data_IF_128649258284
#
_entry.id   IF_128649258284
#
_cell.length_a   1.000
_cell.length_b   1.000
_cell.length_c   1.000
_cell.angle_alpha   90.00
_cell.angle_beta   90.00
_cell.angle_gamma   90.00
#
_symmetry.space_group_name_H-M   'P 1'
#
loop_
_entity.id
_entity.type
_entity.pdbx_description
1 polymer ?
#
# COMPACT_ATOMS: atom_id res chain seq x y z
N UNK A 1 -32.65 6.55 0.31
CA UNK A 1 -31.96 6.58 0.57
C UNK A 1 -31.40 7.33 1.87
N UNK A 2 -31.03 6.63 2.87
CA UNK A 2 -30.56 7.93 3.84
C UNK A 2 -29.44 8.29 3.81
N UNK A 3 -29.42 9.35 3.90
CA UNK A 3 -27.82 10.22 3.63
C UNK A 3 -27.15 9.56 4.41
N UNK A 4 -25.98 8.47 3.96
CA UNK A 4 -24.92 8.67 5.60
C UNK A 4 -24.36 9.70 5.55
N UNK A 5 -23.92 10.02 6.92
CA UNK A 5 -22.93 10.87 8.01
C UNK A 5 -21.66 10.02 7.85
N UNK A 6 -20.59 10.42 6.88
CA UNK A 6 -19.02 9.59 6.80
C UNK A 6 -18.52 10.72 8.02
N UNK A 7 -17.73 9.58 9.06
CA UNK A 7 -17.20 10.06 10.34
C UNK A 7 -15.61 9.50 10.23
N UNK A 8 -15.46 8.55 9.86
CA UNK A 8 -14.16 7.68 9.58
C UNK A 8 -13.66 7.39 7.88
N UNK A 9 -12.30 8.03 7.99
CA UNK A 9 -11.56 7.75 6.77
C UNK A 9 -10.43 6.64 6.77
N UNK A 10 -10.63 5.98 5.97
CA UNK A 10 -9.97 4.36 6.06
C UNK A 10 -9.34 5.00 5.25
N UNK A 11 -7.43 4.65 5.01
CA UNK A 11 -6.71 4.66 3.46
C UNK A 11 -5.66 3.53 4.02
N UNK A 12 -5.97 3.11 2.40
CA UNK A 12 -4.62 2.50 2.45
C UNK A 12 -3.34 3.21 1.76
N UNK A 13 -2.08 2.72 2.26
CA UNK A 13 -0.96 3.66 2.46
C UNK A 13 -0.25 3.32 1.02
N UNK A 14 0.40 2.00 0.92
CA UNK A 14 1.09 1.75 -0.55
C UNK A 14 -0.10 2.00 -1.87
N UNK A 15 0.81 3.17 -2.38
CA UNK A 15 0.37 3.19 -4.17
C UNK A 15 -1.37 4.11 -3.74
N UNK A 16 -1.37 4.36 -2.55
CA UNK A 16 -3.03 5.12 -2.35
C UNK A 16 -2.41 7.20 -1.70
N UNK A 17 -1.21 6.68 -0.80
CA UNK A 17 -0.72 8.09 -0.07
C UNK A 17 0.36 8.00 -0.24
N UNK A 18 1.18 6.79 0.17
CA UNK A 18 2.99 6.49 -0.17
C UNK A 18 3.51 6.14 -1.47
N UNK A 19 4.22 7.12 -1.83
CA UNK A 19 4.26 6.66 -3.90
C UNK A 19 5.37 5.67 -3.67
N UNK A 20 5.06 4.19 -3.70
CA UNK A 20 5.79 3.26 -3.61
C UNK A 20 6.92 2.56 -5.04
N UNK A 21 6.01 2.83 -5.74
CA UNK A 21 6.84 2.59 -6.92
C UNK A 21 7.92 3.57 -7.04
N UNK A 22 7.99 4.53 -7.01
CA UNK A 22 9.19 5.87 -6.67
C UNK A 22 10.51 5.46 -5.41
N UNK A 23 9.57 5.42 -4.53
CA UNK A 23 10.34 4.99 -2.81
C UNK A 23 10.81 3.14 -3.21
N UNK A 24 10.48 2.81 -3.85
CA UNK A 24 11.24 1.40 -4.07
C UNK A 24 12.28 1.26 -5.22
N UNK A 25 12.02 2.20 -6.13
CA UNK A 25 12.83 2.38 -7.09
C UNK A 25 14.39 2.99 -6.36
N UNK A 26 14.40 4.17 -5.92
CA UNK A 26 15.23 4.62 -5.19
C UNK A 26 15.89 3.71 -4.02
N UNK A 27 15.03 3.05 -3.74
CA UNK A 27 15.75 2.10 -2.74
C UNK A 27 16.76 1.00 -3.69
N UNK A 28 16.21 0.42 -4.40
CA UNK A 28 16.91 -0.39 -5.06
C UNK A 28 18.18 0.60 -6.20
N UNK A 29 17.46 1.51 -6.50
CA UNK A 29 18.97 1.62 -7.13
C UNK A 29 19.93 2.26 -6.03
N UNK A 30 20.40 2.43 -4.72
CA UNK A 30 20.94 2.69 -3.45
C UNK A 30 21.56 1.05 -3.38
N UNK A 31 20.69 0.29 -2.91
CA UNK A 31 21.33 -1.46 -2.55
C UNK A 31 22.21 -2.01 -3.44
N UNK A 32 21.54 -1.68 -4.77
CA UNK A 32 22.26 -2.50 -6.22
C UNK A 32 23.73 -1.56 -6.27
N UNK A 33 23.77 -0.38 -6.33
CA UNK A 33 24.60 0.27 -6.50
C UNK A 33 25.81 0.12 -5.34
N UNK A 34 25.26 -0.22 -4.61
CA UNK A 34 26.32 -0.39 -2.77
C UNK A 34 26.81 -1.75 -2.73
N UNK A 35 26.04 -2.62 -3.37
CA UNK A 35 26.27 -4.28 -3.93
C UNK A 35 26.88 -4.48 -5.12
N UNK A 36 27.29 -3.59 -5.70
CA UNK A 36 27.75 -3.82 -7.00
C UNK A 36 27.24 -4.31 -8.29
N UNK A 37 25.70 -4.70 -8.19
CA UNK A 37 25.09 -5.15 -9.03
C UNK A 37 24.87 -4.35 -9.78
N UNK A 38 25.14 -5.11 -11.24
CA UNK A 38 25.34 -4.12 -12.37
C UNK A 38 24.06 -3.77 -13.23
N UNK A 39 23.20 -3.98 -12.82
CA UNK A 39 21.80 -4.01 -13.84
C UNK A 39 21.28 -2.84 -14.20
N UNK A 40 20.84 -2.55 -15.22
CA UNK A 40 19.93 -0.99 -15.50
C UNK A 40 18.49 -0.96 -14.86
N UNK A 41 18.76 0.08 -13.67
CA UNK A 41 17.54 0.27 -12.93
C UNK A 41 16.41 0.50 -13.61
N UNK A 42 16.21 1.07 -14.48
CA UNK A 42 15.05 1.53 -15.40
C UNK A 42 15.03 -0.06 -16.23
N UNK A 43 15.34 -0.97 -16.46
CA UNK A 43 14.81 -2.42 -16.63
C UNK A 43 14.77 -3.32 -15.73
N UNK A 44 15.45 -3.54 -14.58
CA UNK A 44 15.41 -3.99 -13.48
C UNK A 44 13.84 -3.45 -13.17
N UNK A 45 13.46 -2.08 -12.45
CA UNK A 45 12.08 -1.82 -12.18
C UNK A 45 10.97 -2.12 -13.10
N UNK A 46 11.09 -1.84 -14.28
CA UNK A 46 9.85 -3.09 -15.27
C UNK A 46 9.55 -4.08 -15.31
N UNK A 47 10.34 -4.80 -15.02
CA UNK A 47 10.49 -6.13 -14.59
C UNK A 47 9.92 -6.63 -12.93
N UNK A 48 10.91 -6.31 -12.12
CA UNK A 48 10.71 -6.29 -10.48
C UNK A 48 9.10 -5.75 -10.41
N UNK A 49 8.35 -4.66 -10.55
CA UNK A 49 7.15 -3.95 -10.38
C UNK A 49 6.23 -5.17 -10.84
N UNK A 50 6.36 -5.92 -11.84
CA UNK A 50 5.43 -6.67 -12.81
C UNK A 50 5.37 -8.18 -11.52
N UNK A 51 6.82 -8.61 -10.81
CA UNK A 51 7.30 -9.39 -10.89
C UNK A 51 6.61 -9.56 -8.91
N UNK A 52 6.61 -8.26 -8.67
CA UNK A 52 6.32 -8.02 -7.30
C UNK A 52 4.95 -7.69 -7.02
N UNK A 53 4.02 -7.43 -7.69
CA UNK A 53 2.76 -7.54 -7.78
C UNK A 53 2.23 -9.24 -7.94
N UNK A 54 3.00 -9.88 -8.86
CA UNK A 54 2.25 -11.17 -8.99
C UNK A 54 2.53 -12.00 -7.75
N UNK A 55 3.60 -11.87 -7.08
CA UNK A 55 3.85 -12.43 -6.10
C UNK A 55 3.44 -11.79 -4.53
N UNK A 56 2.60 -10.54 -4.58
CA UNK A 56 1.85 -10.27 -3.38
C UNK A 56 0.46 -10.45 -3.66
N UNK A 57 0.05 -10.52 -4.71
CA UNK A 57 -1.37 -11.34 -5.11
C UNK A 57 -1.25 -12.69 -4.10
N UNK A 58 -0.52 -14.01 -4.35
CA UNK A 58 0.13 -14.66 -3.86
C UNK A 58 -0.01 -14.84 -2.32
N UNK A 59 0.71 -13.88 -1.62
CA UNK A 59 0.88 -13.71 -0.47
C UNK A 59 -0.43 -13.31 0.18
N UNK A 60 -1.27 -12.36 -0.68
CA UNK A 60 -2.45 -12.04 -0.08
C UNK A 60 -3.27 -13.07 0.33
N UNK A 61 -3.66 -14.09 -0.28
CA UNK A 61 -4.29 -15.25 -0.17
C UNK A 61 -3.21 -16.56 0.55
N UNK A 62 -2.59 -16.02 0.89
CA UNK A 62 -1.49 -17.20 2.05
C UNK A 62 -1.15 -18.61 1.17
N UNK A 63 -0.86 -18.28 -0.45
CA UNK A 63 -0.42 -19.23 -1.08
C UNK A 63 1.05 -19.23 -1.29
N UNK A 64 1.61 -18.47 -0.31
CA UNK A 64 3.54 -17.97 -0.29
C UNK A 64 3.45 -17.86 0.80
N UNK A 65 4.82 -18.21 1.84
CA UNK A 65 4.94 -16.87 2.79
C UNK A 65 5.92 -15.34 2.71
N UNK A 66 5.75 -15.07 4.00
CA UNK A 66 6.98 -14.00 3.91
C UNK A 66 7.96 -14.12 3.27
N UNK A 67 8.92 -15.31 3.69
CA UNK A 67 10.02 -15.51 3.36
C UNK A 67 9.89 -15.71 1.80
N UNK A 68 9.23 -16.17 1.06
CA UNK A 68 8.70 -16.62 0.16
C UNK A 68 8.83 -15.47 -1.65
N UNK A 69 7.86 -14.66 -0.70
CA UNK A 69 7.83 -13.45 -1.45
C UNK A 69 8.81 -12.48 -0.89
N UNK A 70 9.57 -12.12 -0.39
CA UNK A 70 11.01 -11.65 0.00
C UNK A 70 11.94 -12.29 -1.00
N UNK A 71 12.37 -13.05 -1.31
CA UNK A 71 13.51 -13.71 -2.14
C UNK A 71 12.80 -13.94 -3.38
N UNK A 72 11.67 -14.50 -3.43
CA UNK A 72 11.25 -15.40 -5.10
C UNK A 72 11.31 -13.82 -6.10
N UNK A 73 10.46 -12.59 -5.40
CA UNK A 73 9.98 -11.84 -6.85
C UNK A 73 11.62 -11.36 -7.00
N UNK A 74 12.83 -11.07 -6.00
CA UNK A 74 14.13 -10.71 -6.90
C UNK A 74 14.55 -11.84 -7.54
N UNK A 75 14.92 -13.31 -7.04
CA UNK A 75 15.18 -14.06 -7.53
C UNK A 75 14.69 -13.94 -9.20
N UNK A 76 13.48 -14.23 -9.19
CA UNK A 76 12.49 -13.93 -10.53
C UNK A 76 13.06 -12.81 -11.50
N UNK A 77 12.83 -11.92 -10.86
CA UNK A 77 13.65 -10.64 -11.49
C UNK A 77 14.91 -10.38 -12.25
N UNK A 78 15.98 -11.10 -11.79
CA UNK A 78 17.20 -11.19 -11.66
C UNK A 78 17.07 -12.74 -12.82
N UNK A 79 16.55 -13.47 -12.81
CA UNK A 79 16.18 -14.84 -13.87
C UNK A 79 15.70 -14.12 -14.82
N UNK A 80 14.95 -13.59 -15.09
CA UNK A 80 14.32 -12.62 -16.39
C UNK A 80 14.72 -11.78 -17.22
N UNK A 81 15.68 -11.37 -16.42
CA UNK A 81 16.71 -10.37 -16.68
C UNK A 81 18.23 -10.81 -16.99
N UNK A 82 18.23 -12.04 -17.50
CA UNK A 82 19.24 -13.00 -17.62
C UNK A 82 20.73 -12.65 -16.33
N UNK A 83 20.15 -12.44 -15.75
CA UNK A 83 21.81 -11.63 -14.59
C UNK A 83 21.80 -12.86 -13.74
N UNK A 84 23.04 -13.02 -13.57
CA UNK A 84 23.46 -14.28 -12.98
C UNK A 84 23.92 -13.41 -11.41
N UNK A 85 23.20 -13.88 -10.25
CA UNK A 85 23.55 -13.46 -8.90
C UNK A 85 23.39 -15.15 -8.37
N UNK A 86 24.40 -14.73 -6.86
CA UNK A 86 23.89 -16.20 -5.81
C UNK A 86 22.83 -15.94 -5.27
N UNK A 87 22.20 -16.64 -4.50
CA UNK A 87 21.54 -17.14 -3.46
C UNK A 87 21.96 -16.06 -2.09
N UNK A 88 22.84 -16.28 -1.66
CA UNK A 88 23.11 -15.22 -0.66
C UNK A 88 23.24 -13.82 -0.79
N UNK A 89 23.40 -13.09 -2.27
CA UNK A 89 23.42 -11.80 -2.53
C UNK A 89 21.94 -11.42 -2.33
N UNK A 90 20.86 -12.79 -3.51
CA UNK A 90 19.41 -12.30 -3.31
C UNK A 90 19.26 -12.07 -1.78
N UNK A 91 19.58 -12.54 -0.46
CA UNK A 91 19.09 -12.47 0.70
C UNK A 91 19.67 -11.30 1.05
N UNK A 92 20.65 -11.25 0.88
CA UNK A 92 20.88 -9.64 1.08
C UNK A 92 20.57 -8.21 0.89
N UNK A 93 19.94 -8.44 -0.06
CA UNK A 93 19.42 -7.35 -1.00
C UNK A 93 17.90 -7.14 -0.42
N UNK A 94 17.20 -8.31 -0.17
CA UNK A 94 15.98 -8.68 0.39
C UNK A 94 15.91 -7.99 2.08
N UNK A 95 17.15 -8.42 2.84
CA UNK A 95 16.85 -7.51 4.16
C UNK A 95 17.17 -6.16 3.39
N UNK A 96 17.99 -5.88 2.81
CA UNK A 96 18.99 -4.17 2.49
C UNK A 96 17.74 -3.51 2.03
N UNK A 97 16.65 -4.48 1.35
CA UNK A 97 15.29 -3.66 0.46
C UNK A 97 14.51 -3.13 1.76
N UNK A 98 14.10 -4.17 2.53
CA UNK A 98 13.28 -4.15 3.56
C UNK A 98 13.68 -2.96 5.01
N UNK A 99 14.98 -2.71 4.92
CA UNK A 99 15.68 -2.21 6.10
C UNK A 99 15.77 -0.52 5.16
N UNK A 100 16.06 -0.54 3.91
CA UNK A 100 16.07 0.75 3.57
C UNK A 100 15.15 1.68 2.87
N UNK A 101 14.07 0.76 2.64
CA UNK A 101 12.51 1.24 1.79
C UNK A 101 12.11 2.64 2.22
N UNK A 102 11.97 2.46 3.56
CA UNK A 102 11.30 3.47 4.81
C UNK A 102 12.01 4.38 4.67
N UNK A 103 13.38 4.61 4.43
CA UNK A 103 14.30 6.32 4.36
C UNK A 103 13.93 7.21 3.03
N UNK A 104 13.33 6.42 1.94
CA UNK A 104 12.51 7.28 0.98
C UNK A 104 11.43 7.42 1.64
N UNK A 105 10.78 8.95 1.18
CA UNK A 105 9.32 9.28 1.85
C UNK A 105 8.48 9.95 0.90
N UNK A 106 8.87 9.88 -0.69
CA UNK A 106 7.53 10.67 -1.11
C UNK A 106 6.66 9.97 -1.31
N UNK A 107 5.71 10.64 -1.42
CA UNK A 107 3.81 10.72 -1.19
C UNK A 107 3.37 11.25 -2.82
N UNK A 108 2.48 10.75 -2.70
CA UNK A 108 1.65 10.76 -3.76
C UNK A 108 0.99 12.62 -3.91
N UNK A 109 1.14 13.29 -5.23
CA UNK A 109 0.84 14.79 -5.08
C UNK A 109 -0.37 15.03 -4.67
N UNK A 110 -0.64 16.17 -3.37
CA UNK A 110 -1.90 16.52 -2.32
C UNK A 110 -1.99 15.20 -1.70
N UNK A 111 -1.23 14.28 -1.22
CA UNK A 111 -1.41 13.55 0.27
C UNK A 111 -1.59 14.42 1.11
N UNK A 112 -0.22 15.09 1.48
CA UNK A 112 -0.82 16.33 2.98
C UNK A 112 -1.66 17.10 2.87
N UNK A 113 -1.84 17.75 1.61
CA UNK A 113 -3.11 18.85 1.77
C UNK A 113 -4.51 18.38 1.53
N UNK A 114 -4.26 16.75 1.15
CA UNK A 114 -5.60 16.02 1.60
C UNK A 114 -6.24 15.78 3.04
N UNK A 115 -5.12 15.06 3.96
CA UNK A 115 -4.76 14.61 5.35
C UNK A 115 -4.85 16.36 5.84
N UNK A 116 -4.72 17.09 5.43
CA UNK A 116 -4.66 18.54 6.23
C UNK A 116 -6.39 19.07 6.06
N UNK A 117 -6.93 18.96 5.04
CA UNK A 117 -8.25 19.05 4.74
C UNK A 117 -9.23 17.89 5.41
N UNK A 118 -8.90 16.59 5.88
CA UNK A 118 -9.82 16.13 5.85
C UNK A 118 -9.93 15.99 7.66
N UNK A 119 -8.46 15.75 8.30
CA UNK A 119 -8.19 15.66 9.89
C UNK A 119 -9.27 16.54 10.84
N UNK A 120 -9.61 17.63 10.31
CA UNK A 120 -10.96 18.50 11.06
C UNK A 120 -11.94 18.18 11.00
N UNK A 121 -12.41 17.55 10.13
CA UNK A 121 -14.09 17.11 9.58
C UNK A 121 -14.08 15.42 9.74
N UNK A 122 -12.93 14.52 10.03
CA UNK A 122 -13.03 13.13 9.82
C UNK A 122 -11.59 12.84 11.15
N UNK A 123 -12.10 11.22 11.44
CA UNK A 123 -11.17 10.91 11.70
C UNK A 123 -10.42 9.77 10.79
N UNK A 124 -9.23 10.09 10.91
CA UNK A 124 -8.74 9.04 9.36
C UNK A 124 -7.72 8.16 10.16
N UNK A 125 -7.88 6.76 9.85
CA UNK A 125 -7.38 5.67 9.92
C UNK A 125 -6.32 5.27 8.46
N UNK A 126 -5.61 3.93 8.61
CA UNK A 126 -5.10 3.29 7.78
C UNK A 126 -5.43 1.83 7.84
N UNK A 127 -5.21 1.74 6.99
CA UNK A 127 -5.61 -0.17 6.73
C UNK A 127 -5.02 -0.44 5.68
N UNK A 128 -3.33 -1.34 6.36
CA UNK A 128 -2.89 -1.98 5.06
C UNK A 128 -2.05 -3.33 5.20
N UNK A 129 -1.48 -4.20 4.00
CA UNK A 129 -1.37 -5.37 3.91
C UNK A 129 0.32 -5.45 4.03
N UNK A 130 1.14 -4.11 4.42
CA UNK A 130 2.48 -4.33 4.60
C UNK A 130 3.14 -4.72 5.85
N UNK A 131 3.76 -4.92 6.30
CA UNK A 131 4.82 -5.32 7.44
C UNK A 131 4.81 -4.71 8.48
N UNK A 132 4.22 -4.49 9.58
CA UNK A 132 4.30 -3.67 10.50
C UNK A 132 5.09 -2.66 11.07
N UNK A 133 6.35 -3.25 11.36
CA UNK A 133 7.37 -2.46 11.23
C UNK A 133 7.83 -1.25 9.83
N UNK A 134 7.47 -1.78 9.04
CA UNK A 134 8.13 -1.22 7.98
C UNK A 134 6.80 0.33 7.57
N UNK A 135 5.43 -0.45 8.29
CA UNK A 135 4.55 0.57 8.05
C UNK A 135 4.25 2.02 8.68
N UNK A 136 5.08 1.77 10.06
CA UNK A 136 5.20 2.50 11.26
C UNK A 136 6.50 3.23 10.55
N UNK A 137 7.66 2.84 10.51
CA UNK A 137 8.49 3.78 9.65
C UNK A 137 8.15 4.57 8.69
N UNK A 138 7.77 3.87 7.61
CA UNK A 138 6.93 4.79 6.33
C UNK A 138 5.95 6.01 7.00
N UNK A 139 4.99 5.73 7.74
CA UNK A 139 4.11 6.91 8.13
C UNK A 139 5.07 8.40 8.91
N UNK A 140 6.23 7.36 10.05
CA UNK A 140 7.12 8.28 10.71
C UNK A 140 7.90 9.12 9.73
N UNK A 141 8.57 8.67 9.46
CA UNK A 141 9.57 9.39 8.46
C UNK A 141 8.86 10.41 7.12
N UNK A 142 7.57 10.02 6.53
CA UNK A 142 7.25 10.67 5.73
C UNK A 142 6.24 12.13 6.39
N UNK A 143 6.67 11.90 7.83
CA UNK A 143 5.81 13.00 8.49
C UNK A 143 3.91 13.07 8.64
N UNK A 144 3.71 12.06 8.40
CA UNK A 144 1.85 11.62 8.09
C UNK A 144 1.33 11.09 9.12
N UNK A 145 2.50 10.04 10.39
CA UNK A 145 1.28 9.65 11.37
C UNK A 145 0.95 10.07 12.43
N UNK A 146 0.85 11.29 12.21
CA UNK A 146 -0.01 12.29 13.44
C UNK A 146 -1.46 12.42 13.31
N UNK A 147 -1.46 12.21 11.66
CA UNK A 147 -2.67 12.75 10.86
C UNK A 147 -3.61 11.53 11.56
N UNK A 148 -3.19 9.93 11.45
CA UNK A 148 -3.84 9.13 12.11
C UNK A 148 -4.43 8.54 13.27
N UNK A 149 -5.79 8.40 13.94
CA UNK A 149 -6.04 7.85 14.58
C UNK A 149 -5.38 6.70 15.27
N UNK A 150 -5.87 5.30 14.10
CA UNK A 150 -5.49 4.14 14.51
C UNK A 150 -4.57 3.51 12.98
N UNK A 151 -3.80 2.40 13.20
CA UNK A 151 -2.84 1.88 12.08
C UNK A 151 -3.40 0.21 12.34
N UNK A 152 -4.09 -0.54 11.13
CA UNK A 152 -4.40 -1.51 11.09
C UNK A 152 -3.46 -2.17 9.89
N UNK A 153 -2.69 -3.32 10.62
CA UNK A 153 -1.61 -3.96 9.16
C UNK A 153 -2.03 -5.20 9.41
N UNK A 154 -1.18 -6.19 8.87
CA UNK A 154 -1.88 -7.41 8.17
C UNK A 154 -1.21 -8.11 9.32
N UNK A 155 -0.55 -7.97 10.25
CA UNK A 155 0.31 -9.02 11.40
C UNK A 155 -0.68 -8.49 12.68
N UNK A 156 -0.99 -7.04 12.81
CA UNK A 156 -1.79 -6.33 14.15
C UNK A 156 -3.42 -7.45 13.80
N UNK A 157 -3.90 -7.76 12.54
CA UNK A 157 -5.46 -8.20 12.16
C UNK A 157 -5.13 -10.00 12.27
N UNK A 158 -3.82 -10.20 11.92
CA UNK A 158 -3.49 -11.99 12.07
C UNK A 158 -3.67 -12.66 10.46
N UNK A 159 -4.41 -11.46 10.15
CA UNK A 159 -5.00 -11.81 8.32
C UNK A 159 -4.99 -10.27 7.29
N UNK A 160 -4.80 -10.80 6.00
CA UNK A 160 -4.51 -9.20 4.92
C UNK A 160 -6.07 -9.14 4.03
N UNK A 161 -6.08 -7.81 3.98
CA UNK A 161 -6.91 -6.86 2.75
C UNK A 161 -6.78 -8.75 1.23
N UNK A 162 -7.65 -8.84 0.82
CA UNK A 162 -8.82 -9.01 1.08
C UNK A 162 -10.08 -9.67 1.83
N UNK A 163 -9.68 -10.19 2.94
CA UNK A 163 -9.83 -10.86 3.98
C UNK A 163 -10.92 -9.59 5.06
N UNK A 164 -12.02 -10.31 5.13
CA UNK A 164 -13.09 -9.31 5.60
C UNK A 164 -12.88 -8.78 7.52
N UNK A 165 -11.84 -9.99 7.60
CA UNK A 165 -11.31 -9.76 9.48
C UNK A 165 -10.57 -8.55 9.46
N UNK A 166 -9.72 -8.31 8.48
CA UNK A 166 -9.31 -6.82 8.93
C UNK A 166 -9.65 -5.91 8.96
N UNK A 167 -10.99 -5.64 8.25
CA UNK A 167 -11.49 -4.67 8.43
C UNK A 167 -12.62 -4.49 9.79
N UNK A 168 -13.38 -5.96 9.85
CA UNK A 168 -13.65 -5.43 11.27
C UNK A 168 -12.98 -5.16 12.47
N UNK A 169 -11.62 -5.60 12.31
CA UNK A 169 -10.66 -5.41 13.37
C UNK A 169 -10.52 -3.98 13.73
N UNK A 170 -10.21 -3.42 12.16
CA UNK A 170 -9.79 -2.14 11.74
C UNK A 170 -11.17 -0.99 12.18
N UNK A 171 -12.36 -1.51 12.42
CA UNK A 171 -13.53 -0.93 12.99
C UNK A 171 -13.84 -0.82 14.20
N UNK A 172 -13.30 -1.79 14.85
CA UNK A 172 -13.04 -2.63 16.41
C UNK A 172 -12.60 -1.17 16.89
N UNK A 173 -10.91 -1.26 16.44
CA UNK A 173 -10.30 -0.67 17.07
C UNK A 173 -10.14 0.96 16.55
N UNK A 174 -10.69 1.36 15.64
CA UNK A 174 -11.66 2.34 15.82
C UNK A 174 -12.21 3.23 16.41
N UNK A 175 -13.29 2.17 17.13
CA UNK A 175 -14.33 2.54 17.31
C UNK A 175 -15.49 2.90 16.91
N UNK A 176 -15.60 2.72 15.65
CA UNK A 176 -16.59 2.92 14.69
C UNK A 176 -17.28 1.81 14.29
N UNK A 177 -18.64 1.88 12.88
CA UNK A 177 -19.47 1.65 12.63
C UNK A 177 -19.26 1.89 10.83
N UNK A 178 -19.56 0.77 10.16
CA UNK A 178 -19.19 0.52 8.46
C UNK A 178 -20.50 1.15 7.92
N UNK A 179 -21.44 1.75 8.72
CA UNK A 179 -22.24 2.46 8.05
C UNK A 179 -21.51 4.07 8.12
N UNK A 180 -20.82 4.45 8.83
CA UNK A 180 -20.12 5.64 9.05
C UNK A 180 -18.87 6.15 8.20
N UNK A 181 -18.17 4.87 7.31
CA UNK A 181 -17.02 4.92 7.06
C UNK A 181 -17.07 4.69 6.12
N UNK A 182 -15.82 5.22 5.07
CA UNK A 182 -15.64 5.32 3.66
C UNK A 182 -14.17 4.67 3.36
N UNK A 183 -13.80 3.66 2.29
CA UNK A 183 -12.66 2.95 2.56
C UNK A 183 -12.47 4.22 0.72
N UNK A 184 -10.75 4.23 1.20
CA UNK A 184 -10.03 4.84 0.11
C UNK A 184 -8.80 4.43 -0.09
N UNK A 185 -8.59 3.21 -1.27
CA UNK A 185 -7.23 2.65 -2.07
C UNK A 185 -7.14 2.87 -3.46
N UNK A 186 -6.03 2.04 -3.43
CA UNK A 186 -5.65 1.95 -4.90
C UNK A 186 -5.84 0.19 -6.00
N UNK A 187 -6.22 -0.27 -4.99
CA UNK A 187 -6.55 -2.07 -4.94
C UNK A 187 -8.02 -2.39 -5.46
N UNK A 188 -8.35 -2.96 -6.63
CA UNK A 188 -9.94 -3.28 -6.76
C UNK A 188 -10.45 -4.00 -5.67
N UNK A 189 -9.44 -5.24 -5.93
CA UNK A 189 -9.81 -6.34 -5.06
C UNK A 189 -9.89 -6.49 -3.33
N UNK A 190 -8.76 -5.35 -3.05
CA UNK A 190 -7.85 -5.92 -1.67
C UNK A 190 -9.10 -4.56 -0.96
N UNK A 191 -9.40 -3.16 -1.46
CA UNK A 191 -9.77 -2.33 -0.76
C UNK A 191 -11.14 -2.05 -1.24
N UNK A 192 -11.34 -2.19 -2.42
CA UNK A 192 -12.78 -1.67 -2.76
C UNK A 192 -13.67 -2.73 -2.67
N UNK A 193 -13.39 -3.39 -3.23
CA UNK A 193 -14.48 -4.68 -3.01
C UNK A 193 -15.07 -5.25 -1.83
N UNK A 194 -13.56 -5.72 -1.67
CA UNK A 194 -13.70 -6.30 -0.35
C UNK A 194 -14.64 -5.05 0.97
N UNK A 195 -14.16 -3.55 1.07
CA UNK A 195 -15.18 -2.34 1.78
C UNK A 195 -16.36 -2.77 1.52
N UNK A 196 -16.67 -2.70 0.22
CA UNK A 196 -17.80 -1.97 -0.39
C UNK A 196 -19.14 -4.00 -0.30
N UNK A 197 -18.18 -4.62 0.03
CA UNK A 197 -19.16 -5.91 0.12
C UNK A 197 -19.33 -6.30 1.98
N UNK A 198 -18.52 -5.14 2.78
CA UNK A 198 -19.11 -5.29 4.18
C UNK A 198 -19.68 -3.99 4.31
N UNK A 199 -20.37 -3.47 3.40
CA UNK A 199 -21.46 -1.91 3.78
C UNK A 199 -20.57 -0.56 4.10
N UNK A 200 -18.86 -0.77 4.01
CA UNK A 200 -18.57 0.92 3.85
C UNK A 200 -18.78 1.37 2.62
N UNK A 201 -18.54 2.60 2.91
CA UNK A 201 -18.29 3.44 0.94
C UNK A 201 -17.17 3.23 0.59
N UNK A 202 -16.74 2.77 -0.53
CA UNK A 202 -15.02 3.13 -0.84
C UNK A 202 -15.10 4.06 -2.25
N UNK A 203 -14.09 4.64 -2.25
CA UNK A 203 -13.41 5.43 -3.85
C UNK A 203 -11.96 4.84 -3.85
N UNK A 204 -12.22 4.56 -4.96
CA UNK A 204 -11.15 3.51 -5.82
C UNK A 204 -10.46 5.06 -5.90
N UNK A 205 -8.81 5.00 -5.98
CA UNK A 205 -7.86 6.01 -6.01
C UNK A 205 -7.30 5.14 -7.64
N UNK A 206 -7.38 5.73 -8.97
CA UNK A 206 -7.26 5.50 -9.97
C UNK A 206 -6.23 6.15 -10.25
N UNK A 207 -4.58 6.52 -10.17
CA UNK A 207 -3.70 7.33 -10.70
C UNK A 207 -3.41 6.68 -11.86
N UNK A 208 -3.06 5.84 -12.66
CA UNK A 208 -2.84 5.08 -14.37
C UNK A 208 -4.47 5.17 -14.88
N UNK A 209 -5.07 5.81 -14.72
CA UNK A 209 -6.57 6.02 -15.98
C UNK A 209 -6.71 4.81 -16.53
N UNK A 210 -7.04 3.79 -15.45
CA UNK A 210 -7.28 2.06 -15.62
C UNK A 210 -9.03 1.88 -15.98
N UNK A 211 -9.48 1.33 -16.79
CA UNK A 211 -10.92 1.24 -16.93
C UNK A 211 -11.10 0.60 -15.73
N UNK A 212 -12.92 1.38 -15.12
CA UNK A 212 -13.34 1.15 -14.43
C UNK A 212 -14.65 0.67 -13.90
N UNK A 213 -14.90 -0.33 -13.44
CA UNK A 213 -16.38 -1.01 -13.57
C UNK A 213 -17.67 0.16 -13.25
N UNK A 214 -18.73 -0.48 -14.19
CA UNK A 214 -19.50 0.96 -13.96
C UNK A 214 -20.21 0.82 -12.47
N UNK A 215 -20.58 1.73 -11.34
CA UNK A 215 -21.23 1.74 -10.29
C UNK A 215 -19.86 1.89 -9.07
N UNK A 216 -18.70 1.54 -9.35
CA UNK A 216 -17.32 2.00 -8.68
C UNK A 216 -16.94 3.91 -8.61
N UNK A 217 -16.83 4.55 -7.74
CA UNK A 217 -16.63 5.64 -7.36
C UNK A 217 -15.04 5.84 -7.36
N UNK A 218 -14.39 6.68 -8.42
CA UNK A 218 -12.87 6.77 -8.28
C UNK A 218 -12.50 8.40 -8.40
N UNK A 219 -10.94 8.54 -8.29
CA UNK A 219 -10.55 9.72 -8.50
C UNK A 219 -9.16 9.20 -9.15
N UNK A 220 -8.83 10.39 -9.67
CA UNK A 220 -7.43 9.97 -10.44
C UNK A 220 -6.15 10.99 -9.73
N UNK A 221 -7.01 11.88 -9.09
CA UNK A 221 -6.14 12.52 -7.76
C UNK A 221 -6.46 12.51 -6.41
N UNK A 222 -5.28 12.40 -5.58
CA UNK A 222 -6.32 13.23 -4.40
C UNK A 222 -6.85 14.54 -3.95
N UNK A 223 -6.93 15.48 -4.67
CA UNK A 223 -7.14 16.61 -4.09
C UNK A 223 -8.56 16.86 -4.62
N UNK A 224 -8.97 15.19 -5.40
CA UNK A 224 -10.24 15.53 -5.80
C UNK A 224 -11.47 15.37 -4.45
N UNK A 225 -10.84 14.36 -3.59
CA UNK A 225 -11.06 14.28 -2.06
C UNK A 225 -11.88 15.38 -1.37
N UNK A 226 -11.25 16.83 -1.51
CA UNK A 226 -11.49 17.71 -1.00
C UNK A 226 -13.09 17.89 -1.51
N UNK A 227 -13.74 17.78 -3.19
CA UNK A 227 -14.77 17.76 -3.16
C UNK A 227 -15.49 16.71 -3.08
N UNK A 228 -15.49 15.48 -2.22
CA UNK A 228 -16.27 14.34 -2.07
C UNK A 228 -16.70 14.68 -1.21
N UNK A 229 -15.62 15.07 0.16
CA UNK A 229 -15.73 15.36 1.10
C UNK A 229 -15.27 16.31 2.18
#
# INVERSE_FOLDING_TARGET
MQNRIISDVFFDLDHTLWDFEKNSGLTFQTILNKNNVGVNIADFMVVYSRINYEYWELYRVDKITQEELRYGRLKDTFEELDYEISDALIHLLSEEYIAHLPEFNYLYEGAIEVLEYLKPKYRLHIITNGFHKVQDLKLKNSAIAHYFDTVTDSESAGVKKPNPIIFKHALHVANTQVENSIMIGDCIVSDINASLSLGFDAIYFNEHNKDVAVGIKHINNLLSLKTIL
#
